data_IF_677894623968
#
_entry.id   IF_677894623968
#
_cell.length_a   1.000
_cell.length_b   1.000
_cell.length_c   1.000
_cell.angle_alpha   90.00
_cell.angle_beta   90.00
_cell.angle_gamma   90.00
#
_symmetry.space_group_name_H-M   'P 1'
#
loop_
_entity.id
_entity.type
_entity.pdbx_description
1 polymer ?
#
# COMPACT_ATOMS: atom_id res chain seq x y z
N UNK A 1 -8.31 2.29 -19.02
CA UNK A 1 -8.37 2.71 -17.92
C UNK A 1 -8.03 1.79 -16.27
N UNK A 2 -7.34 2.62 -15.72
CA UNK A 2 -6.91 2.31 -14.80
C UNK A 2 -7.23 2.58 -13.66
N UNK A 3 -7.77 1.67 -12.49
CA UNK A 3 -8.17 2.10 -11.18
C UNK A 3 -7.41 1.65 -9.70
N UNK A 4 -7.22 2.50 -8.87
CA UNK A 4 -6.27 2.85 -8.61
C UNK A 4 -7.15 2.63 -6.86
N UNK A 5 -6.70 2.03 -6.04
CA UNK A 5 -7.49 1.66 -4.39
C UNK A 5 -6.52 1.36 -3.55
N UNK A 6 -6.95 2.07 -2.81
CA UNK A 6 -6.05 2.08 -1.08
C UNK A 6 -6.27 0.75 -0.29
N UNK A 7 -5.44 0.82 0.41
CA UNK A 7 -5.75 -0.56 1.33
C UNK A 7 -6.91 -0.17 1.69
N UNK A 8 -7.10 -0.72 3.22
CA UNK A 8 -8.08 -0.59 4.27
C UNK A 8 -7.47 -0.22 5.36
N UNK A 9 -8.12 -0.17 6.70
CA UNK A 9 -7.59 0.15 7.68
C UNK A 9 -6.54 -0.67 7.96
N UNK A 10 -5.44 -0.42 9.08
CA UNK A 10 -4.14 -1.62 9.13
C UNK A 10 -4.03 -1.68 10.48
N UNK A 11 -3.77 -2.20 11.38
CA UNK A 11 -2.91 -2.99 12.23
C UNK A 11 -2.49 -1.76 13.10
N UNK A 12 -1.33 -1.45 11.71
CA UNK A 12 -0.37 0.35 12.10
C UNK A 12 -1.11 1.29 12.28
N UNK A 13 -2.25 1.47 11.63
CA UNK A 13 -3.14 2.81 12.24
C UNK A 13 -3.48 2.75 13.54
N UNK A 14 -3.93 1.47 14.04
CA UNK A 14 -4.76 1.63 15.32
C UNK A 14 -3.68 1.59 16.40
N UNK A 15 -2.61 0.97 16.09
CA UNK A 15 -1.29 0.57 16.45
C UNK A 15 -0.75 1.99 17.04
N UNK A 16 -0.43 3.07 16.44
CA UNK A 16 0.04 4.20 15.89
C UNK A 16 1.68 3.73 15.48
N UNK A 17 1.82 2.81 14.34
CA UNK A 17 3.10 2.63 14.00
C UNK A 17 3.01 2.97 12.27
N UNK A 18 4.30 3.21 12.66
CA UNK A 18 4.21 3.99 10.96
C UNK A 18 4.11 2.99 10.05
N UNK A 19 4.02 3.52 8.65
CA UNK A 19 3.68 2.85 7.14
C UNK A 19 4.47 2.48 6.52
N UNK A 20 4.65 2.64 5.88
CA UNK A 20 6.06 2.53 4.39
C UNK A 20 5.73 0.77 4.23
N UNK A 21 7.21 0.39 4.53
CA UNK A 21 7.49 -1.18 4.68
C UNK A 21 6.90 -1.88 5.91
N UNK A 22 6.37 -1.46 6.74
CA UNK A 22 5.58 -1.72 8.09
C UNK A 22 4.84 -2.78 7.52
N UNK A 23 4.90 -3.85 7.83
CA UNK A 23 4.13 -5.10 7.16
C UNK A 23 2.80 -5.22 8.07
N UNK A 24 1.54 -4.68 8.28
CA UNK A 24 0.88 -4.60 8.83
C UNK A 24 0.00 -5.38 8.43
N UNK A 25 -1.32 -5.98 8.57
CA UNK A 25 -2.51 -6.85 8.40
C UNK A 25 -4.05 -5.77 8.11
N UNK A 26 -4.71 -5.97 7.61
CA UNK A 26 -6.06 -5.51 7.87
C UNK A 26 -7.03 -5.50 8.86
N UNK A 27 -7.08 -4.48 9.66
CA UNK A 27 -8.70 -4.81 10.59
C UNK A 27 -9.52 -4.93 10.29
N UNK A 28 -10.28 -5.51 11.28
CA UNK A 28 -11.70 -6.08 10.99
C UNK A 28 -12.48 -4.49 10.05
N UNK A 29 -12.23 -3.45 10.71
CA UNK A 29 -12.83 -2.41 9.96
C UNK A 29 -12.23 -1.78 8.66
N UNK A 30 -11.14 -2.40 8.68
CA UNK A 30 -10.56 -2.51 6.71
C UNK A 30 -10.99 -3.38 6.19
N UNK A 31 -11.52 -4.56 6.75
CA UNK A 31 -11.90 -5.80 5.40
C UNK A 31 -13.18 -5.33 5.05
N UNK A 32 -14.17 -4.77 6.04
CA UNK A 32 -15.56 -3.88 5.93
C UNK A 32 -15.26 -3.02 4.90
N UNK A 33 -14.45 -1.73 4.75
CA UNK A 33 -14.36 -1.49 3.76
C UNK A 33 -13.95 -1.65 2.61
N UNK A 34 -13.23 -2.48 2.85
CA UNK A 34 -12.92 -3.49 0.88
C UNK A 34 -14.09 -4.45 0.67
N UNK A 35 -14.57 -5.04 1.08
CA UNK A 35 -16.27 -5.22 1.31
C UNK A 35 -17.13 -4.49 0.44
N UNK A 36 -17.16 -3.07 0.98
CA UNK A 36 -18.06 -2.57 0.14
C UNK A 36 -17.37 -1.67 -0.90
N UNK A 37 -16.28 -1.10 -1.05
CA UNK A 37 -15.53 -1.09 -2.36
C UNK A 37 -15.25 -2.12 -3.53
N UNK A 38 -14.83 -3.62 -3.00
CA UNK A 38 -15.38 -4.95 -4.10
C UNK A 38 -16.79 -4.65 -4.58
N UNK A 39 -17.94 -4.18 -3.91
CA UNK A 39 -19.57 -4.44 -4.05
C UNK A 39 -19.65 -3.32 -4.96
N UNK A 40 -18.98 -2.19 -5.15
CA UNK A 40 -19.32 -0.99 -6.21
C UNK A 40 -18.54 -1.60 -7.09
N UNK A 41 -17.33 -2.11 -7.29
CA UNK A 41 -16.33 -2.81 -8.70
C UNK A 41 -17.53 -4.08 -8.93
N UNK A 42 -17.80 -4.75 -8.91
CA UNK A 42 -18.44 -6.05 -9.02
C UNK A 42 -20.34 -5.16 -9.40
N UNK A 43 -20.37 -4.01 -8.93
CA UNK A 43 -21.47 -3.47 -9.54
C UNK A 43 -21.24 -2.95 -11.03
N UNK A 44 -20.16 -1.99 -11.05
CA UNK A 44 -19.16 -1.11 -11.80
C UNK A 44 -19.08 -1.34 -12.94
N UNK A 45 -18.30 -2.84 -12.98
CA UNK A 45 -17.84 -3.93 -13.98
C UNK A 45 -18.65 -5.50 -13.80
N UNK A 46 -20.07 -5.73 -13.89
CA UNK A 46 -21.08 -6.69 -14.04
C UNK A 46 -20.38 -7.40 -15.47
N UNK A 47 -20.46 -8.59 -15.12
CA UNK A 47 -19.73 -9.13 -16.96
C UNK A 47 -18.77 -8.50 -18.10
N UNK A 48 -17.89 -7.65 -17.14
CA UNK A 48 -16.16 -7.94 -17.68
C UNK A 48 -15.10 -7.88 -16.79
N UNK A 49 -15.79 -9.13 -15.56
CA UNK A 49 -14.24 -9.78 -14.62
C UNK A 49 -13.62 -10.11 -15.49
N UNK A 50 -13.34 -10.95 -16.95
CA UNK A 50 -12.46 -11.31 -17.79
C UNK A 50 -11.76 -10.79 -18.47
N UNK A 51 -11.89 -9.00 -18.20
CA UNK A 51 -10.75 -7.84 -19.01
C UNK A 51 -9.78 -7.42 -18.21
N UNK A 52 -10.37 -7.79 -16.21
CA UNK A 52 -9.77 -7.07 -15.26
C UNK A 52 -8.53 -7.88 -14.76
N UNK A 53 -7.64 -6.97 -14.51
CA UNK A 53 -6.19 -7.63 -13.76
C UNK A 53 -6.10 -6.72 -12.64
N UNK A 54 -5.75 -7.78 -11.66
CA UNK A 54 -5.19 -7.11 -10.22
C UNK A 54 -4.16 -6.94 -9.95
N UNK A 55 -3.42 -6.26 -10.03
CA UNK A 55 -1.88 -5.86 -9.40
C UNK A 55 -2.12 -5.58 -8.15
N UNK A 56 -0.77 -5.40 -7.00
CA UNK A 56 -0.78 -5.85 -5.67
C UNK A 56 0.59 -5.35 -5.17
N UNK A 57 0.95 -4.76 -4.08
CA UNK A 57 1.72 -5.05 -3.39
C UNK A 57 1.53 -5.81 -3.05
N UNK A 58 3.06 -6.87 -2.47
CA UNK A 58 3.20 -8.16 -1.66
C UNK A 58 3.01 -7.66 0.25
N UNK A 59 3.31 -6.47 0.23
CA UNK A 59 2.66 -6.16 2.07
C UNK A 59 1.29 -6.59 2.05
N UNK A 60 1.04 -7.05 3.44
CA UNK A 60 -0.08 -7.89 3.77
C UNK A 60 -1.42 -7.18 3.50
N UNK A 61 -1.39 -6.06 4.02
CA UNK A 61 -2.74 -4.90 3.59
C UNK A 61 -2.99 -4.93 2.65
N UNK A 62 -1.91 -4.44 1.98
CA UNK A 62 -2.44 -4.37 0.12
C UNK A 62 -3.02 -5.64 -0.42
N UNK A 63 -2.17 -7.01 0.14
CA UNK A 63 -2.59 -8.41 -1.14
C UNK A 63 -4.14 -8.56 -0.18
N UNK A 64 -4.31 -8.50 1.02
CA UNK A 64 -5.28 -8.64 1.82
C UNK A 64 -6.19 -7.96 1.31
N UNK A 65 -6.34 -6.82 0.63
CA UNK A 65 -7.65 -5.59 0.14
C UNK A 65 -7.56 -6.14 -1.24
N UNK A 66 -6.43 -6.61 -1.96
CA UNK A 66 -6.77 -7.09 -3.42
C UNK A 66 -7.48 -8.62 -3.53
N UNK A 67 -7.43 -9.45 -2.48
CA UNK A 67 -8.22 -10.66 -2.41
C UNK A 67 -9.27 -10.50 -1.98
N UNK A 68 -10.06 -9.35 -1.04
CA UNK A 68 -11.40 -9.47 -0.85
C UNK A 68 -11.91 -8.68 -1.99
N UNK A 69 -11.21 -8.17 -3.24
CA UNK A 69 -11.49 -7.31 -4.19
C UNK A 69 -11.97 -8.54 -5.36
N UNK A 70 -11.02 -9.45 -5.39
CA UNK A 70 -10.81 -10.50 -6.54
C UNK A 70 -11.70 -11.52 -6.22
N UNK A 71 -11.90 -11.85 -5.31
CA UNK A 71 -13.15 -12.72 -4.36
C UNK A 71 -14.59 -12.51 -5.05
N UNK A 72 -14.87 -11.03 -4.95
CA UNK A 72 -15.93 -10.59 -5.15
C UNK A 72 -16.34 -10.33 -6.60
N UNK A 73 -15.18 -9.97 -7.23
CA UNK A 73 -15.48 -9.96 -8.63
C UNK A 73 -14.75 -11.10 -9.54
N UNK A 74 -14.54 -12.30 -8.94
CA UNK A 74 -14.74 -14.18 -9.48
C UNK A 74 -13.38 -13.37 -10.38
N UNK A 75 -12.13 -12.55 -9.89
CA UNK A 75 -10.82 -13.00 -10.27
C UNK A 75 -10.04 -13.94 -9.37
N UNK A 76 -9.46 -15.19 -10.38
CA UNK A 76 -8.47 -15.92 -9.73
C UNK A 76 -7.41 -15.74 -9.49
N UNK A 77 -6.93 -14.92 -10.55
CA UNK A 77 -5.73 -14.44 -10.42
C UNK A 77 -5.02 -13.06 -9.85
N UNK A 78 -4.38 -13.17 -8.75
CA UNK A 78 -3.38 -11.69 -8.35
C UNK A 78 -2.18 -11.71 -8.90
N UNK A 79 -2.04 -10.26 -9.06
CA UNK A 79 -0.55 -10.30 -9.13
C UNK A 79 0.36 -9.26 -8.44
N UNK A 80 1.11 -9.64 -7.17
CA UNK A 80 2.07 -9.43 -6.43
C UNK A 80 3.12 -8.86 -6.47
N UNK A 81 3.70 -7.62 -6.38
CA UNK A 81 5.25 -7.08 -6.97
C UNK A 81 5.49 -6.38 -5.82
N UNK A 82 6.88 -6.47 -5.52
CA UNK A 82 7.76 -6.04 -4.82
C UNK A 82 7.49 -4.58 -5.12
N UNK A 83 7.73 -4.14 -6.20
CA UNK A 83 7.60 -2.76 -6.57
C UNK A 83 6.82 -2.07 -6.51
N UNK A 84 5.35 -2.34 -6.39
CA UNK A 84 4.66 -1.53 -5.95
C UNK A 84 4.33 -1.41 -4.58
N UNK A 85 5.21 -1.94 -3.74
CA UNK A 85 4.97 -1.21 -2.53
C UNK A 85 5.41 -0.30 -2.44
N UNK A 86 4.88 0.84 -1.13
CA UNK A 86 5.18 2.18 -0.67
C UNK A 86 6.48 2.02 -0.42
N UNK A 87 6.58 3.67 -0.55
CA UNK A 87 7.97 4.16 -0.29
C UNK A 87 8.64 3.57 0.98
N UNK A 88 9.76 2.71 1.03
CA UNK A 88 11.04 2.44 1.87
C UNK A 88 10.95 3.34 3.21
N UNK A 89 10.49 3.17 4.09
CA UNK A 89 10.74 4.15 5.49
C UNK A 89 12.31 3.55 6.03
N UNK A 90 13.02 2.49 5.98
CA UNK A 90 13.72 1.81 6.17
C UNK A 90 13.91 1.62 7.71
N UNK A 91 14.82 2.10 8.82
CA UNK A 91 14.61 1.52 10.07
C UNK A 91 13.59 1.97 10.84
N UNK A 92 12.34 3.23 10.11
CA UNK A 92 11.57 3.57 10.93
C UNK A 92 10.23 2.61 10.79
N UNK A 93 10.49 1.44 9.74
CA UNK A 93 9.45 0.39 9.63
C UNK A 93 9.23 0.03 10.92
N UNK A 94 7.92 -0.55 11.31
CA UNK A 94 7.69 -1.90 12.96
C UNK A 94 8.01 -0.76 14.08
N UNK A 95 8.06 0.80 13.79
CA UNK A 95 8.40 1.87 14.77
C UNK A 95 7.07 2.69 14.78
N UNK A 96 6.95 2.71 16.57
CA UNK A 96 5.72 3.75 16.72
C UNK A 96 6.23 5.00 15.93
N UNK A 97 5.22 6.02 15.79
CA UNK A 97 5.05 6.84 15.35
C UNK A 97 6.03 7.74 15.92
N UNK A 98 6.01 8.11 16.95
CA UNK A 98 6.87 8.63 18.16
C UNK A 98 8.14 8.41 18.21
N UNK A 99 8.86 7.18 18.08
CA UNK A 99 10.19 6.43 17.92
C UNK A 99 10.57 6.73 16.84
N UNK A 100 9.92 7.00 15.67
CA UNK A 100 9.99 7.38 14.26
C UNK A 100 10.68 8.89 14.55
N UNK A 101 10.27 9.89 14.59
CA UNK A 101 10.38 11.13 14.66
C UNK A 101 11.39 11.56 15.28
N UNK A 102 12.44 10.86 15.96
CA UNK A 102 13.82 10.65 16.10
C UNK A 102 14.66 10.19 15.49
N UNK A 103 14.20 9.31 14.53
CA UNK A 103 14.96 9.28 13.28
C UNK A 103 14.84 9.91 11.70
N UNK A 104 13.91 10.92 12.09
CA UNK A 104 13.18 11.26 10.92
C UNK A 104 14.55 12.70 10.61
N UNK A 105 14.71 12.73 9.26
CA UNK A 105 15.65 13.66 9.01
C UNK A 105 14.76 15.04 7.60
N UNK A 106 14.69 15.90 8.21
CA UNK A 106 14.27 16.63 7.33
C UNK A 106 14.48 16.90 6.12
N UNK A 107 14.17 17.28 5.12
CA UNK A 107 14.85 17.56 3.75
C UNK A 107 15.20 19.15 3.49
N UNK A 108 16.41 19.59 3.50
CA UNK A 108 16.65 20.65 2.97
C UNK A 108 15.60 21.42 2.31
N UNK A 109 14.91 20.83 1.46
CA UNK A 109 13.83 21.81 0.54
C UNK A 109 13.09 21.04 0.10
N UNK A 110 11.34 21.16 -0.07
CA UNK A 110 10.38 20.16 -0.56
C UNK A 110 10.45 19.17 -1.55
N UNK A 111 11.66 20.26 -2.54
CA UNK A 111 12.00 19.57 -4.15
C UNK A 111 12.66 18.73 -3.88
N UNK A 112 13.78 18.20 -2.85
CA UNK A 112 14.34 17.37 -2.28
C UNK A 112 14.05 16.09 -2.96
N UNK A 113 14.84 15.63 -4.29
CA UNK A 113 14.70 13.81 -4.53
C UNK A 113 15.72 12.99 -4.19
N UNK A 114 16.97 13.24 -3.67
CA UNK A 114 17.60 12.46 -3.42
C UNK A 114 17.84 12.40 -2.25
N UNK A 115 17.39 13.04 -0.79
CA UNK A 115 17.12 12.84 0.34
C UNK A 115 16.49 12.05 1.17
N UNK A 116 17.09 11.07 1.87
CA UNK A 116 16.71 10.18 2.50
C UNK A 116 16.01 10.87 3.87
N UNK A 117 14.97 10.81 4.24
CA UNK A 117 13.84 11.13 5.33
C UNK A 117 14.15 10.28 6.70
N UNK A 118 14.35 8.65 6.32
CA UNK A 118 14.65 7.90 7.13
C UNK A 118 16.02 7.13 6.69
N UNK A 119 16.52 6.74 8.11
CA UNK A 119 18.20 5.86 7.81
C UNK A 119 17.91 4.24 7.21
N UNK A 120 18.37 4.16 5.84
CA UNK A 120 18.19 2.68 5.03
C UNK A 120 16.65 2.90 4.19
N UNK A 121 16.38 4.17 4.57
CA UNK A 121 14.73 4.20 3.31
C UNK A 121 15.02 4.63 2.16
N UNK A 122 13.95 4.99 1.49
CA UNK A 122 14.28 5.07 -0.15
C UNK A 122 14.30 6.45 -0.42
N UNK A 123 14.86 7.03 -1.23
CA UNK A 123 14.67 8.47 -1.67
C UNK A 123 13.74 9.08 -2.56
N UNK A 124 13.16 10.27 -2.59
CA UNK A 124 11.86 10.01 -3.48
C UNK A 124 12.24 9.30 -5.30
N UNK A 125 13.51 9.82 -5.54
CA UNK A 125 14.26 9.57 -7.05
C UNK A 125 14.02 7.97 -7.07
N UNK A 126 14.89 7.31 -5.89
CA UNK A 126 14.42 5.94 -5.78
C UNK A 126 13.22 5.19 -5.73
N UNK A 127 12.44 5.87 -5.33
CA UNK A 127 11.00 5.00 -5.09
C UNK A 127 10.29 5.29 -6.71
N UNK A 128 10.64 6.53 -7.20
CA UNK A 128 10.27 6.57 -8.32
C UNK A 128 10.51 5.80 -9.37
N UNK A 129 12.24 5.76 -9.47
CA UNK A 129 12.66 4.90 -10.42
C UNK A 129 11.80 2.93 -10.60
N UNK A 130 11.97 3.06 -9.17
CA UNK A 130 11.09 1.59 -8.88
C UNK A 130 9.82 1.41 -9.38
N UNK A 131 9.15 1.98 -9.52
CA UNK A 131 7.35 2.53 -9.95
C UNK A 131 7.79 2.43 -11.68
N UNK A 132 8.67 3.29 -12.56
CA UNK A 132 8.99 3.24 -13.69
C UNK A 132 9.28 2.52 -14.46
N UNK A 133 10.00 1.22 -14.23
CA UNK A 133 10.74 0.07 -14.77
C UNK A 133 9.53 -0.68 -15.42
#
# INVERSE_FOLDING_TARGET
>A
MIILVRHGEATHHTEHLTGGWTDSELTAAGKVQLQAVASKLAKDFAGQSRDLRILTSDLKRAEESARIIAARLGISKLEPYEFLREKNNGQAAGLTETAAKALYQQPPTLKELHHRNYPGGETRQEFYDRNVQ
#
